data_IF_764183251816
#
_entry.id   IF_764183251816
#
_cell.length_a   1.000
_cell.length_b   1.000
_cell.length_c   1.000
_cell.angle_alpha   90.00
_cell.angle_beta   90.00
_cell.angle_gamma   90.00
#
_symmetry.space_group_name_H-M   'P 1'
#
loop_
_entity.id
_entity.type
_entity.pdbx_description
1 polymer ?
#
# COMPACT_ATOMS: atom_id res chain seq x y z
N UNK A 1 -18.34 -0.53 -8.59
CA UNK A 1 -17.96 -1.63 -8.09
C UNK A 1 -16.77 -1.70 -8.05
N UNK A 2 -15.87 -2.66 -7.08
CA UNK A 2 -14.54 -2.87 -7.08
C UNK A 2 -13.98 -4.26 -6.83
N UNK A 3 -13.53 -5.12 -7.98
CA UNK A 3 -13.06 -5.87 -7.38
C UNK A 3 -11.30 -5.97 -6.81
N UNK A 4 -10.97 -6.48 -6.07
CA UNK A 4 -9.90 -6.96 -5.86
C UNK A 4 -9.55 -8.45 -5.90
N UNK A 5 -8.67 -8.69 -6.80
CA UNK A 5 -7.89 -10.32 -6.61
C UNK A 5 -7.16 -10.48 -5.59
N UNK A 6 -6.84 -11.84 -5.44
CA UNK A 6 -6.36 -12.48 -4.06
C UNK A 6 -4.67 -11.63 -4.29
N UNK A 7 -3.44 -11.85 -3.50
CA UNK A 7 -2.33 -11.10 -3.71
C UNK A 7 -1.59 -12.02 -4.46
N UNK A 8 -1.91 -13.68 -4.56
CA UNK A 8 -1.10 -14.64 -5.01
C UNK A 8 -1.79 -14.62 -6.65
N UNK A 9 -2.95 -14.57 -6.74
CA UNK A 9 -3.41 -14.12 -8.59
C UNK A 9 -2.70 -12.92 -8.70
N UNK A 10 -2.46 -11.61 -7.83
CA UNK A 10 -1.58 -10.46 -8.30
C UNK A 10 -0.27 -10.56 -8.59
N UNK A 11 0.16 -11.28 -8.05
CA UNK A 11 1.84 -12.16 -7.93
C UNK A 11 1.81 -12.17 -9.30
N UNK A 12 1.12 -13.54 -10.10
CA UNK A 12 1.12 -13.98 -11.11
C UNK A 12 1.16 -13.67 -11.86
N UNK A 13 0.50 -12.48 -12.22
CA UNK A 13 0.12 -11.31 -13.54
C UNK A 13 0.83 -10.35 -13.26
N UNK A 14 1.91 -10.02 -12.20
CA UNK A 14 2.63 -8.98 -11.77
C UNK A 14 3.42 -7.83 -12.99
N UNK A 15 3.79 -8.90 -13.77
CA UNK A 15 4.80 -8.51 -15.44
C UNK A 15 3.90 -8.81 -16.39
N UNK A 16 2.78 -8.37 -16.57
CA UNK A 16 1.73 -8.79 -17.47
C UNK A 16 1.93 -7.61 -18.21
N UNK A 17 2.21 -7.49 -19.91
CA UNK A 17 2.15 -6.39 -20.23
C UNK A 17 0.87 -5.68 -20.29
N UNK A 18 0.11 -6.56 -21.04
CA UNK A 18 -1.52 -6.09 -21.14
C UNK A 18 -2.20 -6.34 -20.01
N UNK A 19 -3.42 -5.49 -19.41
CA UNK A 19 -3.89 -5.73 -18.03
C UNK A 19 -5.35 -6.17 -18.22
N UNK A 20 -6.00 -5.83 -19.89
CA UNK A 20 -7.28 -6.39 -20.21
C UNK A 20 -7.58 -7.71 -19.93
N UNK A 21 -6.79 -8.57 -20.60
CA UNK A 21 -7.37 -10.24 -19.93
C UNK A 21 -7.40 -10.40 -18.93
N UNK A 22 -6.72 -9.94 -17.94
CA UNK A 22 -6.81 -10.30 -16.59
C UNK A 22 -8.23 -9.47 -15.72
N UNK A 23 -8.32 -8.41 -16.17
CA UNK A 23 -9.59 -8.03 -15.79
C UNK A 23 -11.02 -8.82 -16.41
N UNK A 24 -10.60 -9.18 -17.06
CA UNK A 24 -11.99 -10.16 -18.39
C UNK A 24 -11.85 -11.39 -17.68
N UNK A 25 -10.98 -12.53 -17.01
CA UNK A 25 -10.94 -13.06 -16.13
C UNK A 25 -11.79 -12.81 -14.76
N UNK A 26 -11.57 -11.47 -14.02
CA UNK A 26 -11.81 -10.94 -12.81
C UNK A 26 -13.43 -10.80 -13.70
N UNK A 27 -13.73 -10.54 -14.28
CA UNK A 27 -15.05 -10.25 -14.32
C UNK A 27 -16.05 -11.48 -14.78
N UNK A 28 -15.33 -13.03 -15.37
CA UNK A 28 -15.83 -13.97 -15.61
C UNK A 28 -16.29 -14.41 -14.45
N UNK A 29 -15.21 -14.61 -13.36
CA UNK A 29 -15.25 -15.08 -11.92
C UNK A 29 -16.36 -14.31 -11.43
N UNK A 30 -16.45 -13.11 -11.75
CA UNK A 30 -17.42 -12.09 -10.72
C UNK A 30 -19.15 -12.27 -11.48
N UNK A 31 -19.34 -12.72 -12.54
CA UNK A 31 -20.07 -13.45 -13.60
C UNK A 31 -20.94 -14.80 -12.85
N UNK A 32 -19.99 -15.36 -12.94
CA UNK A 32 -20.07 -16.94 -12.30
C UNK A 32 -20.85 -16.78 -10.59
N UNK A 33 -19.57 -16.09 -9.64
CA UNK A 33 -20.22 -16.06 -8.83
C UNK A 33 -21.32 -14.74 -7.92
N UNK A 34 -22.12 -14.18 -8.54
CA UNK A 34 -22.96 -13.52 -8.24
C UNK A 34 -24.24 -13.52 -9.44
N UNK A 35 -24.10 -13.01 -10.88
CA UNK A 35 -25.20 -12.73 -11.83
C UNK A 35 -24.35 -12.53 -13.15
N UNK A 36 -24.96 -13.53 -14.78
CA UNK A 36 -23.88 -12.90 -15.97
C UNK A 36 -24.19 -12.35 -16.20
N UNK A 37 -24.90 -11.14 -15.95
CA UNK A 37 -24.51 -9.43 -16.27
C UNK A 37 -23.63 -8.80 -16.08
N UNK A 38 -22.79 -9.36 -14.96
CA UNK A 38 -21.50 -8.64 -14.42
C UNK A 38 -20.55 -8.99 -15.21
N UNK A 39 -20.12 -10.08 -16.17
CA UNK A 39 -19.31 -10.86 -17.18
C UNK A 39 -18.85 -9.34 -18.47
N UNK A 40 -19.79 -8.50 -18.73
CA UNK A 40 -19.81 -7.39 -19.29
C UNK A 40 -20.35 -6.27 -18.87
N UNK A 41 -19.52 -5.45 -18.22
CA UNK A 41 -19.95 -4.25 -17.82
C UNK A 41 -19.91 -3.20 -19.25
N UNK A 42 -20.93 -2.18 -19.19
CA UNK A 42 -20.46 -1.45 -20.02
C UNK A 42 -19.16 -0.26 -19.97
N UNK A 43 -18.57 -0.46 -19.25
CA UNK A 43 -17.11 0.20 -19.03
C UNK A 43 -16.88 -0.76 -17.97
N UNK A 44 -15.29 -0.68 -17.64
CA UNK A 44 -14.60 -1.17 -16.86
C UNK A 44 -12.63 -0.76 -16.67
N UNK A 45 -11.97 -0.95 -15.73
CA UNK A 45 -10.60 -0.60 -15.69
C UNK A 45 -9.97 -1.49 -14.93
N UNK A 46 -8.60 -1.86 -15.23
CA UNK A 46 -7.63 -2.66 -13.98
C UNK A 46 -6.83 -1.74 -14.15
N UNK A 47 -6.40 -1.70 -12.37
CA UNK A 47 -5.17 -0.93 -11.87
C UNK A 47 -4.37 -2.00 -11.10
N UNK A 48 -3.09 -1.85 -11.19
CA UNK A 48 -1.95 -3.18 -10.42
C UNK A 48 -1.42 -2.14 -9.72
N UNK A 49 -1.70 -2.91 -8.31
CA UNK A 49 -0.84 -1.76 -7.14
C UNK A 49 0.59 -2.98 -6.69
N UNK A 50 1.54 -2.62 -7.04
CA UNK A 50 2.75 -3.54 -6.40
C UNK A 50 2.87 -3.45 -4.87
N UNK A 51 2.63 -2.55 -4.53
CA UNK A 51 2.77 -2.04 -3.08
C UNK A 51 1.44 -2.31 -2.34
N UNK A 52 0.44 -3.09 -2.86
CA UNK A 52 -0.75 -3.10 -2.43
C UNK A 52 -1.09 -2.98 -0.30
N UNK A 53 -0.02 -3.90 -0.04
CA UNK A 53 -0.61 -4.50 1.31
C UNK A 53 0.94 -5.28 1.72
N UNK A 54 0.92 -4.54 2.70
CA UNK A 54 2.14 -4.70 4.00
C UNK A 54 2.02 -6.51 4.19
N UNK A 55 2.84 -7.22 3.70
CA UNK A 55 3.52 -8.60 4.38
C UNK A 55 3.41 -8.38 5.37
N UNK A 56 4.48 -8.16 5.80
CA UNK A 56 5.36 -8.07 6.98
C UNK A 56 5.67 -6.81 7.42
N UNK A 57 5.34 -6.03 8.86
CA UNK A 57 5.45 -4.87 9.09
C UNK A 57 6.82 -4.83 9.78
N UNK A 58 7.75 -3.70 9.86
CA UNK A 58 9.09 -3.82 10.82
C UNK A 58 8.54 -3.76 12.71
N UNK A 59 7.12 -3.69 12.59
CA UNK A 59 6.88 -3.60 14.34
C UNK A 59 7.76 -2.59 15.01
N UNK A 60 7.66 -1.56 14.47
CA UNK A 60 8.17 -0.59 14.41
C UNK A 60 7.00 0.66 15.07
N UNK A 61 7.22 1.97 15.87
CA UNK A 61 6.43 2.82 16.11
C UNK A 61 7.19 4.19 15.26
N UNK A 62 8.33 4.07 15.00
CA UNK A 62 8.95 5.15 14.42
C UNK A 62 10.37 4.73 13.47
N UNK A 63 10.65 5.25 12.94
CA UNK A 63 12.16 5.17 11.87
C UNK A 63 12.74 6.29 11.86
N UNK A 64 14.15 6.29 11.86
CA UNK A 64 14.56 7.38 11.73
C UNK A 64 16.45 6.83 11.51
N UNK A 65 17.27 7.46 10.71
CA UNK A 65 18.54 7.27 10.10
C UNK A 65 19.01 9.17 10.94
N UNK A 66 19.98 9.21 11.23
CA UNK A 66 20.12 10.08 12.12
C UNK A 66 21.88 10.54 11.35
N UNK A 67 22.36 9.77 10.45
CA UNK A 67 23.41 10.14 9.75
C UNK A 67 23.25 10.20 7.96
N UNK A 68 23.50 10.69 7.53
CA UNK A 68 24.61 11.98 7.03
C UNK A 68 23.89 13.56 8.11
N UNK A 69 22.66 13.01 7.52
CA UNK A 69 21.36 14.34 8.48
C UNK A 69 20.53 13.26 8.63
N UNK A 70 19.54 13.73 9.48
CA UNK A 70 18.23 13.24 10.07
C UNK A 70 17.28 13.02 9.24
N UNK A 71 17.26 11.72 8.61
CA UNK A 71 16.13 11.16 8.08
C UNK A 71 15.07 10.44 8.72
N UNK A 72 13.68 10.77 8.73
CA UNK A 72 12.37 10.26 9.40
C UNK A 72 11.53 9.90 8.97
N UNK A 73 10.98 8.33 9.16
CA UNK A 73 10.26 7.33 7.71
C UNK A 73 9.12 7.35 8.64
N UNK A 74 8.15 7.56 7.26
CA UNK A 74 6.88 7.34 8.15
C UNK A 74 6.10 6.16 6.89
N UNK A 75 5.09 5.38 7.52
CA UNK A 75 4.30 4.46 5.85
C UNK A 75 3.75 3.44 6.60
N UNK A 76 2.76 2.82 6.54
CA UNK A 76 1.87 1.89 7.13
C UNK A 76 2.73 0.60 6.83
N UNK A 77 3.66 0.38 6.62
CA UNK A 77 4.39 -0.87 6.66
C UNK A 77 5.43 -0.86 8.11
N UNK A 78 5.37 0.56 8.75
CA UNK A 78 6.14 0.08 10.09
C UNK A 78 5.15 -0.31 11.56
N UNK A 79 4.16 -0.03 11.81
CA UNK A 79 3.10 -0.54 12.90
C UNK A 79 2.58 -2.06 12.50
N UNK A 80 1.99 -1.75 11.22
CA UNK A 80 0.98 -2.93 11.05
C UNK A 80 0.05 -2.90 9.88
N UNK A 81 0.46 -2.26 8.79
CA UNK A 81 -0.42 -1.83 7.56
C UNK A 81 -1.84 -1.00 7.78
N UNK A 82 -1.90 -0.73 6.66
CA UNK A 82 -3.44 0.27 6.09
C UNK A 82 -3.48 1.86 7.07
N UNK A 83 -4.54 2.10 7.11
CA UNK A 83 -4.34 3.50 6.69
C UNK A 83 -4.52 4.03 8.23
N UNK A 84 -5.20 3.63 9.60
CA UNK A 84 -4.29 4.11 10.83
C UNK A 84 -3.30 4.10 11.12
N UNK A 85 -2.67 2.80 10.50
CA UNK A 85 -0.75 2.62 11.19
C UNK A 85 -0.01 3.66 9.88
N UNK A 86 -0.13 4.10 8.83
CA UNK A 86 0.46 5.41 7.92
C UNK A 86 0.38 6.96 8.52
N UNK A 87 -0.96 6.86 8.92
CA UNK A 87 -1.34 8.23 9.79
C UNK A 87 -1.00 8.17 11.23
N UNK A 88 -0.67 7.35 12.15
CA UNK A 88 -0.05 7.08 13.24
C UNK A 88 1.43 7.20 13.04
N UNK A 89 2.14 6.38 12.51
CA UNK A 89 3.31 6.60 11.79
C UNK A 89 4.03 8.38 11.51
N UNK A 90 2.91 8.70 10.90
CA UNK A 90 3.26 10.33 10.20
C UNK A 90 3.58 11.53 11.67
N UNK A 91 2.32 11.02 12.05
CA UNK A 91 2.26 11.48 13.62
C UNK A 91 3.57 11.40 14.12
N UNK A 92 3.82 10.53 14.61
CA UNK A 92 5.08 9.98 15.40
C UNK A 92 6.26 10.37 15.07
N UNK A 93 6.56 10.51 13.22
CA UNK A 93 7.21 10.69 12.83
C UNK A 93 7.64 12.44 12.83
N UNK A 94 6.34 13.16 12.63
CA UNK A 94 6.60 14.69 12.85
C UNK A 94 6.92 15.05 14.04
N UNK A 95 6.59 14.22 15.80
CA UNK A 95 6.93 14.10 16.71
C UNK A 95 8.20 14.33 17.73
N UNK A 96 9.08 13.48 16.39
CA UNK A 96 10.09 12.61 16.26
C UNK A 96 11.06 14.00 15.88
N UNK A 97 10.51 14.67 14.62
CA UNK A 97 11.56 15.62 14.06
C UNK A 97 11.21 17.24 15.46
N UNK A 98 9.76 16.71 15.55
CA UNK A 98 9.87 18.40 16.41
C UNK A 98 10.77 18.48 17.41
N UNK A 99 10.72 17.10 18.31
CA UNK A 99 12.05 16.98 19.77
C UNK A 99 13.29 17.29 19.77
N UNK A 100 13.41 16.67 18.09
CA UNK A 100 15.13 16.74 17.45
C UNK A 100 15.39 17.87 17.28
N UNK A 101 14.81 18.69 17.06
CA UNK A 101 15.33 20.12 16.82
C UNK A 101 15.21 20.63 18.28
N UNK A 102 14.56 20.43 19.37
CA UNK A 102 14.91 21.63 20.32
C UNK A 102 15.76 21.06 21.43
N UNK A 103 15.95 19.39 20.99
CA UNK A 103 16.98 18.51 22.25
C UNK A 103 19.02 18.63 21.64
N UNK A 104 18.77 20.12 19.90
CA UNK A 104 19.83 20.35 20.03
C UNK A 104 20.59 19.61 18.81
N UNK A 105 20.33 18.45 18.44
CA UNK A 105 20.45 17.28 18.09
C UNK A 105 20.99 18.35 16.23
N UNK A 106 20.59 19.38 15.66
CA UNK A 106 20.55 20.00 14.58
C UNK A 106 21.30 21.22 14.37
N UNK A 107 22.08 21.93 15.97
CA UNK A 107 22.73 22.90 15.49
C UNK A 107 24.18 22.48 15.53
N UNK A 108 24.40 21.96 13.94
CA UNK A 108 25.90 21.91 13.58
C UNK A 108 25.81 22.04 12.47
#
# INVERSE_FOLDING_TARGET
>A
MVLHSTAEFAEEHLEAVDLAPIGEMMLEELGHLLIPQLTRPDWWQVHRWRYSRVCQSLEMDSLASYRPLPLFFAGDWLAGGGVESAFLSGIRAAEEIISSFFDGVFIY
#
